data_IF_654794648689
#
_entry.id   IF_654794648689
#
_cell.length_a   1.000
_cell.length_b   1.000
_cell.length_c   1.000
_cell.angle_alpha   90.00
_cell.angle_beta   90.00
_cell.angle_gamma   90.00
#
_symmetry.space_group_name_H-M   'P 1'
#
loop_
_entity.id
_entity.type
_entity.pdbx_description
1 polymer ?
#
# COMPACT_ATOMS: atom_id res chain seq x y z
N UNK A 1 27.02 21.11 -20.46
CA UNK A 1 27.59 20.02 -19.89
C UNK A 1 26.25 20.12 -18.66
N UNK A 2 25.01 19.39 -19.42
CA UNK A 2 24.17 19.31 -18.56
C UNK A 2 23.66 17.63 -18.40
N UNK A 3 23.68 17.03 -19.65
CA UNK A 3 23.03 15.92 -19.91
C UNK A 3 23.68 14.84 -19.22
N UNK A 4 24.27 14.87 -18.46
CA UNK A 4 24.91 13.38 -17.34
C UNK A 4 24.31 13.45 -16.15
N UNK A 5 23.56 14.10 -15.43
CA UNK A 5 22.98 14.55 -14.62
C UNK A 5 21.50 14.10 -14.57
N UNK A 6 20.37 13.87 -15.97
CA UNK A 6 19.34 13.97 -16.41
C UNK A 6 19.43 12.36 -16.14
N UNK A 7 20.24 11.94 -16.65
CA UNK A 7 20.36 10.16 -16.90
C UNK A 7 20.43 9.04 -15.28
N UNK A 8 21.33 9.62 -14.17
CA UNK A 8 21.82 9.65 -13.16
C UNK A 8 20.23 10.03 -11.84
N UNK A 9 19.77 11.02 -12.33
CA UNK A 9 18.28 11.12 -11.71
C UNK A 9 16.63 10.07 -12.10
N UNK A 10 17.04 9.67 -13.58
CA UNK A 10 16.06 8.83 -13.54
C UNK A 10 16.28 7.20 -13.12
N UNK A 11 17.38 6.98 -12.60
CA UNK A 11 17.63 6.02 -11.80
C UNK A 11 17.34 5.80 -10.69
N UNK A 12 16.84 6.73 -10.04
CA UNK A 12 16.89 7.13 -8.40
C UNK A 12 15.47 7.28 -8.31
N UNK A 13 14.29 7.76 -9.39
CA UNK A 13 12.87 7.05 -9.46
C UNK A 13 11.74 6.09 -9.46
N UNK A 14 10.99 5.87 -8.62
CA UNK A 14 9.86 5.15 -8.78
C UNK A 14 8.90 5.60 -9.11
N UNK A 15 7.86 4.93 -9.79
CA UNK A 15 7.02 5.61 -10.54
C UNK A 15 5.57 4.84 -10.12
N UNK A 16 4.48 5.76 -9.28
CA UNK A 16 3.47 5.16 -8.93
C UNK A 16 2.28 5.15 -10.09
N UNK A 17 1.45 3.94 -10.33
CA UNK A 17 0.82 3.22 -10.96
C UNK A 17 -1.00 4.06 -10.08
N UNK A 18 -1.19 5.71 -11.17
CA UNK A 18 -2.17 5.79 -10.17
C UNK A 18 -3.54 5.06 -10.44
N UNK A 19 -3.59 4.47 -11.51
CA UNK A 19 -4.95 3.18 -11.42
C UNK A 19 -5.17 2.25 -10.66
N UNK A 20 -3.83 1.67 -10.02
CA UNK A 20 -4.31 0.98 -9.43
C UNK A 20 -3.66 1.02 -7.48
N UNK A 21 -3.90 2.54 -7.18
CA UNK A 21 -4.92 3.00 -6.04
C UNK A 21 -6.33 3.34 -6.37
N UNK A 22 -6.91 3.44 -7.03
CA UNK A 22 -8.17 3.60 -7.10
C UNK A 22 -8.77 1.96 -6.99
N UNK A 23 -8.56 1.16 -7.73
CA UNK A 23 -8.70 -0.26 -8.07
C UNK A 23 -8.42 -1.06 -6.79
N UNK A 24 -7.70 -0.85 -5.79
CA UNK A 24 -6.93 -1.68 -4.51
C UNK A 24 -7.86 -2.17 -4.06
N UNK A 25 -8.07 -3.19 -4.45
CA UNK A 25 -9.13 -4.46 -2.97
C UNK A 25 -8.96 -3.96 -1.71
N UNK A 26 -10.06 -4.53 -0.77
CA UNK A 26 -9.83 -4.30 0.86
C UNK A 26 -9.35 -5.75 1.05
N UNK A 27 -8.27 -5.08 2.13
CA UNK A 27 -7.24 -6.18 2.97
C UNK A 27 -7.53 -6.18 4.24
N UNK A 28 -7.33 -7.10 5.24
CA UNK A 28 -7.53 -7.71 6.26
C UNK A 28 -6.03 -7.54 6.81
N UNK A 29 -5.26 -6.63 7.54
CA UNK A 29 -4.32 -6.38 8.22
C UNK A 29 -3.94 -6.95 9.60
N UNK A 30 -2.53 -7.71 10.25
CA UNK A 30 -2.41 -8.04 11.47
C UNK A 30 -1.34 -7.55 11.66
N UNK A 31 -1.07 -6.96 12.48
CA UNK A 31 0.53 -6.41 13.35
C UNK A 31 0.95 -7.30 14.15
N UNK A 32 1.64 -8.42 14.33
CA UNK A 32 1.57 -9.37 15.04
C UNK A 32 2.89 -8.84 15.94
N UNK A 33 3.22 -9.30 17.45
CA UNK A 33 4.28 -9.01 18.29
C UNK A 33 5.46 -9.87 18.06
N UNK A 34 5.55 -10.67 17.08
CA UNK A 34 6.62 -11.19 16.66
C UNK A 34 7.61 -11.11 15.30
N UNK A 35 8.49 -11.72 14.96
CA UNK A 35 9.20 -11.68 13.48
C UNK A 35 8.72 -13.12 13.23
N UNK A 36 8.54 -12.98 11.93
CA UNK A 36 8.21 -14.22 10.45
C UNK A 36 9.65 -14.08 9.59
N UNK A 37 10.56 -14.78 9.64
CA UNK A 37 11.50 -14.89 9.15
C UNK A 37 11.40 -15.12 7.82
N UNK A 38 10.14 -15.64 7.06
CA UNK A 38 9.94 -15.99 6.03
C UNK A 38 8.94 -14.80 5.53
N UNK A 39 9.28 -14.63 4.12
CA UNK A 39 8.09 -13.90 3.49
C UNK A 39 7.67 -14.80 2.31
N UNK A 40 6.26 -14.51 2.69
CA UNK A 40 5.14 -15.39 1.26
C UNK A 40 4.27 -15.72 1.50
N UNK A 41 3.36 -16.49 0.73
CA UNK A 41 1.92 -16.71 1.32
C UNK A 41 1.90 -17.56 2.63
N UNK A 42 0.90 -17.37 2.90
CA UNK A 42 0.22 -17.99 4.21
C UNK A 42 -1.27 -18.52 4.22
N UNK A 43 -1.38 -19.32 4.98
CA UNK A 43 -2.77 -20.06 4.90
C UNK A 43 -3.49 -19.13 6.11
N UNK A 44 -3.57 -17.69 6.34
CA UNK A 44 -4.28 -17.10 7.21
C UNK A 44 -5.53 -17.50 7.81
N UNK A 45 -6.55 -17.37 6.53
CA UNK A 45 -7.85 -17.62 6.43
C UNK A 45 -8.51 -18.92 6.82
N UNK A 46 -6.66 -20.17 6.90
CA UNK A 46 -7.57 -21.23 7.52
C UNK A 46 -7.57 -21.37 8.73
N UNK A 47 -6.19 -20.54 9.37
CA UNK A 47 -5.65 -21.24 10.71
C UNK A 47 -5.99 -20.00 11.28
N UNK A 48 -5.51 -18.76 11.31
CA UNK A 48 -5.70 -17.25 11.89
C UNK A 48 -6.99 -16.98 11.94
N UNK A 49 -7.60 -16.56 11.08
CA UNK A 49 -8.95 -15.73 11.14
C UNK A 49 -10.22 -16.59 12.16
N UNK A 50 -10.20 -17.78 11.43
CA UNK A 50 -11.09 -18.85 12.34
C UNK A 50 -11.11 -18.87 13.93
N UNK A 51 -9.80 -18.57 14.16
CA UNK A 51 -9.48 -18.61 15.79
C UNK A 51 -9.26 -17.60 16.32
N UNK A 52 -9.54 -16.09 16.09
CA UNK A 52 -9.92 -15.49 16.47
C UNK A 52 -11.33 -15.43 17.48
N UNK A 53 -11.16 -15.04 18.46
CA UNK A 53 -12.62 -14.82 19.14
C UNK A 53 -12.69 -13.17 20.00
N UNK A 54 -13.91 -12.88 20.01
CA UNK A 54 -13.80 -11.70 20.61
C UNK A 54 -14.13 -12.01 22.19
N UNK A 55 -12.97 -11.60 23.07
CA UNK A 55 -13.02 -12.06 24.19
C UNK A 55 -13.68 -10.59 25.19
N UNK A 56 -13.60 -10.05 26.73
CA UNK A 56 -13.94 -9.39 27.46
C UNK A 56 -13.71 -7.46 26.89
N UNK A 57 -12.29 -7.42 26.51
CA UNK A 57 -11.38 -6.61 26.78
C UNK A 57 -11.06 -6.15 25.40
N UNK A 58 -11.01 -7.02 24.23
CA UNK A 58 -10.66 -7.22 22.94
C UNK A 58 -10.24 -8.30 22.23
N UNK A 59 -9.75 -8.50 21.10
CA UNK A 59 -9.85 -9.92 20.70
C UNK A 59 -8.82 -10.93 20.85
N UNK A 60 -8.89 -12.40 20.67
CA UNK A 60 -8.25 -12.80 21.17
C UNK A 60 -7.58 -13.69 20.26
N UNK A 61 -6.44 -14.42 20.23
CA UNK A 61 -6.29 -15.67 19.15
C UNK A 61 -5.10 -16.68 19.45
N UNK A 62 -4.64 -17.62 19.42
CA UNK A 62 -3.09 -18.04 19.46
C UNK A 62 -2.29 -17.82 18.55
N UNK A 63 -1.58 -17.84 17.88
CA UNK A 63 -0.24 -18.41 17.19
C UNK A 63 1.33 -19.03 18.00
N UNK A 64 1.35 -19.93 17.25
CA UNK A 64 2.43 -20.76 17.65
C UNK A 64 2.00 -21.58 18.82
N UNK A 65 0.62 -21.71 19.30
CA UNK A 65 0.23 -22.01 20.81
C UNK A 65 0.83 -20.82 21.75
N UNK A 66 0.76 -19.19 21.27
CA UNK A 66 1.12 -18.46 22.38
C UNK A 66 -0.10 -17.51 21.93
N UNK A 67 -0.98 -17.34 23.33
CA UNK A 67 -1.92 -16.70 23.58
C UNK A 67 -1.64 -14.75 23.01
N UNK A 68 -2.23 -14.28 21.86
CA UNK A 68 -2.43 -13.13 21.56
C UNK A 68 -3.57 -12.47 21.96
N UNK A 69 -3.01 -10.76 22.58
CA UNK A 69 -4.69 -9.70 22.87
C UNK A 69 -4.48 -9.08 21.76
N UNK A 70 -5.70 -8.95 21.26
CA UNK A 70 -5.77 -7.54 19.91
C UNK A 70 -7.06 -6.52 20.16
N UNK A 71 -6.76 -5.39 19.36
CA UNK A 71 -7.54 -4.27 19.30
C UNK A 71 -7.32 -4.10 17.77
N UNK A 72 -8.65 -3.52 17.16
CA UNK A 72 -8.78 -2.78 16.05
C UNK A 72 -8.08 -1.67 16.30
N UNK A 73 -7.60 -1.05 15.19
CA UNK A 73 -6.37 0.12 15.16
C UNK A 73 -7.16 1.03 13.67
N UNK A 74 -7.70 2.12 13.95
CA UNK A 74 -8.11 2.76 12.84
C UNK A 74 -6.86 3.62 12.12
N UNK A 75 -7.09 3.50 10.74
CA UNK A 75 -6.02 4.69 10.07
C UNK A 75 -6.67 5.72 10.28
N UNK A 76 -5.40 6.70 10.69
CA UNK A 76 -6.07 8.38 11.32
C UNK A 76 -6.89 9.12 10.43
N UNK A 77 -7.31 9.99 10.48
CA UNK A 77 -8.74 10.59 9.87
C UNK A 77 -7.89 11.64 8.63
N UNK A 78 -8.23 11.26 7.32
CA UNK A 78 -7.86 11.77 6.34
C UNK A 78 -6.51 11.35 5.38
N UNK A 79 -6.47 10.06 6.00
CA UNK A 79 -5.90 9.16 5.06
C UNK A 79 -6.00 7.88 5.10
N UNK A 80 -5.33 7.43 4.17
CA UNK A 80 -5.60 6.00 3.58
C UNK A 80 -4.44 4.77 3.89
N UNK A 81 -4.64 3.73 4.24
CA UNK A 81 -3.55 2.69 4.38
C UNK A 81 -3.93 1.83 2.73
N UNK A 82 -2.39 1.66 2.11
CA UNK A 82 -1.91 0.92 0.79
C UNK A 82 -1.31 0.06 0.82
N UNK A 83 -1.15 -1.27 0.55
CA UNK A 83 -0.08 -2.45 0.49
C UNK A 83 0.57 -2.37 -1.23
N UNK A 84 1.54 -1.46 -1.07
CA UNK A 84 2.37 -1.68 -2.04
C UNK A 84 3.56 -2.32 -2.52
N UNK A 85 3.32 -2.62 -4.12
CA UNK A 85 4.15 -4.23 -4.42
C UNK A 85 4.87 -3.50 -5.88
N UNK A 86 6.02 -3.55 -5.79
CA UNK A 86 7.23 -3.43 -6.73
C UNK A 86 7.26 -4.18 -8.05
N UNK A 87 7.21 -3.15 -9.16
CA UNK A 87 6.65 -3.94 -10.83
C UNK A 87 7.82 -4.73 -10.96
N UNK A 88 8.09 -5.90 -10.79
CA UNK A 88 8.83 -6.62 -11.90
C UNK A 88 8.96 -6.15 -13.01
N UNK A 89 10.14 -5.90 -13.89
CA UNK A 89 10.62 -6.09 -15.30
C UNK A 89 10.19 -7.41 -16.24
N UNK A 90 8.83 -7.90 -16.38
CA UNK A 90 8.87 -9.00 -16.77
C UNK A 90 6.77 -9.19 -16.79
N UNK A 91 6.18 -8.51 -17.76
CA UNK A 91 4.90 -9.50 -18.80
C UNK A 91 4.29 -8.59 -19.16
N UNK A 92 4.14 -7.98 -20.08
CA UNK A 92 3.60 -7.08 -21.03
C UNK A 92 2.74 -8.48 -21.40
N UNK A 93 1.46 -8.42 -20.45
CA UNK A 93 0.10 -9.40 -20.86
C UNK A 93 -0.13 -8.77 -22.20
N UNK A 94 0.41 -9.43 -23.67
CA UNK A 94 -0.13 -9.20 -24.91
C UNK A 94 -1.31 -9.48 -24.49
N UNK A 95 -2.48 -8.72 -24.60
CA UNK A 95 -4.03 -8.85 -25.22
C UNK A 95 -4.01 -9.11 -26.70
N UNK A 96 -4.25 -10.13 -27.31
CA UNK A 96 -4.21 -10.68 -28.23
C UNK A 96 -4.91 -9.63 -29.44
N UNK A 97 -4.57 -9.18 -30.63
CA UNK A 97 -4.87 -8.35 -31.59
C UNK A 97 -5.71 -9.34 -31.98
N UNK A 98 -7.10 -9.52 -31.89
CA UNK A 98 -7.90 -9.66 -33.34
C UNK A 98 -8.26 -8.89 -34.33
N UNK A 99 -8.01 -9.25 -35.31
CA UNK A 99 -7.87 -8.43 -37.00
C UNK A 99 -9.52 -8.08 -37.47
N UNK A 100 -9.77 -6.43 -37.50
CA UNK A 100 -11.22 -7.14 -38.03
C UNK A 100 -12.07 -5.35 -38.50
N UNK A 101 -11.34 -4.68 -39.37
CA UNK A 101 -12.24 -3.97 -40.37
C UNK A 101 -12.85 -2.52 -40.19
N UNK A 102 -12.04 -1.22 -40.87
CA UNK A 102 -12.03 -0.22 -41.68
C UNK A 102 -12.65 0.78 -41.75
N UNK A 103 -12.16 1.92 -41.25
CA UNK A 103 -12.44 3.08 -41.96
C UNK A 103 -12.90 4.32 -41.10
N UNK A 104 -11.97 5.82 -41.34
CA UNK A 104 -12.12 6.56 -41.45
C UNK A 104 -12.45 8.00 -40.32
N UNK A 105 -11.80 9.31 -40.01
CA UNK A 105 -11.47 10.52 -39.29
C UNK A 105 -12.68 10.76 -38.44
N UNK A 106 -11.11 11.35 -37.34
CA UNK A 106 -11.39 12.83 -37.05
C UNK A 106 -10.69 13.12 -36.41
N UNK A 107 -9.83 14.46 -37.27
CA UNK A 107 -8.56 15.04 -36.80
C UNK A 107 -8.90 15.71 -35.54
N UNK A 108 -8.44 15.23 -34.36
CA UNK A 108 -8.62 15.38 -32.99
C UNK A 108 -6.91 15.61 -32.73
N UNK A 109 -7.04 16.54 -32.39
CA UNK A 109 -5.34 17.38 -31.80
C UNK A 109 -4.60 16.15 -30.68
N UNK A 110 -3.87 16.00 -31.26
CA UNK A 110 -2.96 14.60 -30.13
C UNK A 110 -2.65 14.85 -29.23
N UNK A 111 -3.32 14.94 -28.09
CA UNK A 111 -2.45 14.85 -27.08
C UNK A 111 -1.89 13.30 -27.03
N UNK A 112 -0.51 13.90 -26.72
CA UNK A 112 0.33 12.24 -26.85
C UNK A 112 -0.27 11.35 -25.71
N UNK A 113 -0.64 10.06 -26.71
CA UNK A 113 -1.13 8.78 -25.63
C UNK A 113 -0.11 8.92 -24.51
N UNK A 114 -0.89 8.55 -23.46
CA UNK A 114 0.39 8.78 -22.03
C UNK A 114 1.04 7.70 -22.15
N UNK A 115 1.28 6.89 -22.87
CA UNK A 115 2.35 5.82 -23.63
C UNK A 115 3.64 6.45 -23.88
N UNK A 116 3.37 7.90 -24.52
CA UNK A 116 4.48 8.54 -24.78
C UNK A 116 5.86 9.21 -24.09
N UNK A 117 5.07 9.53 -22.82
CA UNK A 117 5.80 9.77 -21.18
C UNK A 117 5.76 8.89 -20.48
N UNK A 118 5.46 8.07 -20.32
CA UNK A 118 6.02 6.33 -19.89
C UNK A 118 6.96 5.77 -19.75
N UNK A 119 7.35 5.97 -21.12
CA UNK A 119 8.58 5.11 -22.23
C UNK A 119 9.78 5.51 -21.41
N UNK A 120 9.95 6.44 -20.96
CA UNK A 120 11.57 6.69 -19.92
C UNK A 120 11.36 6.65 -18.52
N UNK A 121 9.98 5.71 -17.86
CA UNK A 121 10.15 5.24 -16.20
C UNK A 121 11.07 3.70 -16.19
N UNK A 122 11.89 4.19 -15.91
CA UNK A 122 12.75 2.32 -15.29
C UNK A 122 11.88 1.72 -14.49
N UNK A 123 11.29 2.27 -13.16
CA UNK A 123 10.86 1.69 -12.40
C UNK A 123 9.32 2.11 -11.40
N UNK A 124 8.80 0.59 -11.13
CA UNK A 124 7.05 1.28 -10.98
C UNK A 124 7.03 0.28 -9.89
N UNK A 125 6.25 0.77 -8.91
CA UNK A 125 5.41 0.54 -7.80
C UNK A 125 3.47 0.49 -7.99
N UNK A 126 3.04 -0.26 -7.56
CA UNK A 126 1.41 -0.43 -7.39
C UNK A 126 0.68 -0.82 -6.31
N UNK A 127 -0.57 -0.76 -6.14
CA UNK A 127 -1.55 -1.07 -4.69
C UNK A 127 -1.88 -2.05 -5.38
N UNK A 128 -1.54 -3.46 -4.51
CA UNK A 128 -2.36 -4.84 -4.51
C UNK A 128 -3.32 -4.99 -4.00
N UNK A 129 -3.39 -3.86 -2.68
CA UNK A 129 -4.70 -3.80 -1.55
C UNK A 129 -4.83 -2.43 -0.92
N UNK A 130 -6.36 -2.38 -0.26
CA UNK A 130 -6.04 -0.52 0.11
C UNK A 130 -6.61 -1.38 1.77
N UNK A 131 -6.59 -0.42 3.14
CA UNK A 131 -7.19 -0.73 3.64
C UNK A 131 -7.40 0.70 4.96
N UNK A 132 -8.14 0.13 5.86
CA UNK A 132 -8.91 1.94 6.41
C UNK A 132 -8.53 1.47 7.90
N UNK A 133 -8.16 0.32 8.50
CA UNK A 133 -7.92 -0.37 9.70
C UNK A 133 -7.14 -1.85 9.94
N UNK A 134 -6.00 -1.83 10.81
CA UNK A 134 -5.55 -3.09 11.41
C UNK A 134 -6.12 -3.74 12.59
N UNK A 135 -5.47 -4.82 13.00
CA UNK A 135 -5.58 -5.03 14.11
C UNK A 135 -4.04 -5.30 14.83
N UNK A 136 -4.16 -4.87 15.89
CA UNK A 136 -2.45 -4.94 16.82
C UNK A 136 -2.52 -5.72 17.74
N UNK A 137 -1.97 -7.14 17.67
CA UNK A 137 -1.50 -7.92 18.55
C UNK A 137 -0.57 -7.77 19.54
N UNK A 138 -0.76 -8.18 20.80
CA UNK A 138 0.14 -7.93 21.67
C UNK A 138 0.24 -9.36 22.50
N UNK A 139 1.75 -10.08 23.03
CA UNK A 139 1.36 -10.86 23.61
C UNK A 139 0.99 -10.83 24.98
N UNK A 140 -0.02 -12.16 25.64
CA UNK A 140 -1.15 -12.20 26.40
C UNK A 140 -1.70 -10.82 27.35
N UNK A 141 -1.16 -9.45 26.18
CA UNK A 141 -1.89 -8.36 26.70
C UNK A 141 -2.01 -7.31 25.43
N UNK A 142 -3.02 -6.65 25.41
CA UNK A 142 -3.54 -5.34 24.48
C UNK A 142 -2.34 -4.63 24.51
N UNK A 143 -1.96 -4.42 23.50
CA UNK A 143 -0.45 -2.79 24.03
C UNK A 143 -1.44 -2.28 24.01
N UNK A 144 -0.34 -1.36 25.07
CA UNK A 144 -1.22 -0.35 25.77
C UNK A 144 -0.82 1.09 24.87
N UNK A 145 -1.48 2.29 25.64
CA UNK A 145 -1.34 3.43 24.88
C UNK A 145 0.09 4.31 24.34
N UNK A 146 1.12 3.41 25.11
CA UNK A 146 2.38 4.04 25.08
C UNK A 146 2.87 3.16 23.95
N UNK A 147 2.60 2.57 23.25
CA UNK A 147 2.89 1.32 22.40
C UNK A 147 3.35 2.62 21.21
N UNK A 148 4.68 2.03 20.38
CA UNK A 148 5.28 2.97 19.34
C UNK A 148 4.47 3.37 18.15
N UNK A 149 3.82 1.86 17.77
CA UNK A 149 3.00 2.09 16.70
C UNK A 149 1.35 3.07 16.69
N UNK A 150 1.00 3.52 18.51
CA UNK A 150 0.41 4.54 18.39
C UNK A 150 0.82 5.80 18.17
N UNK A 151 1.89 6.22 18.77
CA UNK A 151 2.50 7.13 18.69
C UNK A 151 3.25 7.69 17.13
N UNK A 152 3.25 6.59 16.33
CA UNK A 152 3.56 6.50 15.10
C UNK A 152 2.53 6.88 14.29
N UNK A 153 1.33 6.91 14.59
CA UNK A 153 -0.03 6.81 14.06
C UNK A 153 -0.51 8.75 14.31
N UNK A 154 0.17 8.94 15.10
CA UNK A 154 0.26 10.76 15.18
C UNK A 154 0.43 11.62 14.89
N UNK A 155 1.88 10.70 14.32
CA UNK A 155 2.69 11.91 13.29
C UNK A 155 2.28 12.94 12.10
N UNK A 156 1.50 12.09 11.27
CA UNK A 156 0.84 12.58 10.45
C UNK A 156 -0.02 14.06 10.75
N UNK A 157 -0.67 14.05 11.54
CA UNK A 157 -1.16 15.41 12.31
C UNK A 157 -0.22 16.61 12.36
N UNK A 158 0.65 15.89 12.88
CA UNK A 158 1.90 16.61 13.23
C UNK A 158 2.57 17.46 12.75
N UNK A 159 2.62 16.39 12.12
CA UNK A 159 3.90 17.15 10.50
C UNK A 159 3.33 18.31 9.49
N UNK A 160 1.56 17.75 9.37
CA UNK A 160 0.26 18.68 8.51
C UNK A 160 0.51 20.07 8.98
N UNK A 161 0.59 20.38 10.36
CA UNK A 161 1.05 21.41 11.63
C UNK A 161 2.27 22.22 10.92
N UNK A 162 3.27 20.87 10.93
CA UNK A 162 4.46 21.71 11.12
C UNK A 162 5.16 22.06 9.74
N UNK A 163 4.70 21.74 8.31
CA UNK A 163 4.78 21.77 6.99
C UNK A 163 3.51 22.65 6.57
N UNK A 164 2.95 23.47 7.18
CA UNK A 164 1.62 24.48 6.41
C UNK A 164 2.44 25.89 5.98
N UNK A 165 1.86 26.02 5.32
CA UNK A 165 2.50 26.94 4.66
C UNK A 165 2.39 28.65 5.53
N UNK A 166 3.39 29.08 5.96
CA UNK A 166 3.03 30.69 6.61
C UNK A 166 2.39 31.51 6.01
N UNK A 167 0.76 31.80 6.28
CA UNK A 167 0.10 33.18 5.38
C UNK A 167 0.95 34.59 5.65
N UNK A 168 1.08 35.30 4.68
CA UNK A 168 1.78 36.42 3.88
C UNK A 168 0.65 37.22 4.37
N UNK A 169 1.00 38.48 5.16
CA UNK A 169 0.10 39.55 6.00
C UNK A 169 -0.19 40.23 4.59
#
# INVERSE_FOLDING_TARGET
MESSDEAAVEKCRVHLRPGTLRDAARATLHLLPCEVLVNGPAPVERFFTPAIRQGTDGLEVSFRGRRLRGEEVVVPPGLEGYVMVMEEKGEVVGKDFSEGSSNLREEQELAAPPEALERDFDRFIGATASFSRFTLWGLETIPGPDAKVRGALTWPGLAAAIHAQVPED
#
